data_IF_319014614540
#
_entry.id   IF_319014614540
#
_cell.length_a   1.000
_cell.length_b   1.000
_cell.length_c   1.000
_cell.angle_alpha   90.00
_cell.angle_beta   90.00
_cell.angle_gamma   90.00
#
_symmetry.space_group_name_H-M   'P 1'
#
loop_
_entity.id
_entity.type
_entity.pdbx_description
1 polymer ?
#
# COMPACT_ATOMS: atom_id res chain seq x y z
N UNK A 1 10.58 -34.17 -15.77
CA UNK A 1 10.02 -33.53 -14.78
C UNK A 1 10.38 -32.42 -13.57
N UNK A 2 10.24 -31.29 -14.42
CA UNK A 2 11.21 -30.39 -13.55
C UNK A 2 9.76 -29.26 -12.66
N UNK A 3 10.29 -29.30 -11.75
CA UNK A 3 9.24 -28.94 -10.01
C UNK A 3 7.92 -27.91 -10.62
N UNK A 4 6.93 -28.22 -10.30
CA UNK A 4 6.10 -27.00 -9.69
C UNK A 4 6.02 -26.32 -9.26
N UNK A 5 5.94 -24.65 -9.42
CA UNK A 5 6.10 -23.77 -8.38
C UNK A 5 5.50 -24.28 -7.00
N UNK A 6 6.02 -24.18 -5.90
CA UNK A 6 5.43 -24.59 -4.77
C UNK A 6 4.15 -23.41 -4.39
N UNK A 7 3.13 -24.05 -4.45
CA UNK A 7 1.57 -22.69 -4.64
C UNK A 7 1.36 -22.19 -3.23
N UNK A 8 2.09 -22.48 -1.88
CA UNK A 8 1.99 -21.82 -0.76
C UNK A 8 2.91 -21.47 0.28
N UNK A 9 3.52 -20.39 -0.52
CA UNK A 9 3.93 -19.53 0.97
C UNK A 9 2.96 -19.19 1.76
N UNK A 10 3.35 -19.43 2.97
CA UNK A 10 2.28 -18.86 3.69
C UNK A 10 2.04 -16.87 4.07
N UNK A 11 0.87 -16.62 4.44
CA UNK A 11 0.40 -15.17 3.78
C UNK A 11 1.61 -14.35 5.23
N UNK A 12 2.57 -13.82 4.54
CA UNK A 12 4.00 -13.16 5.02
C UNK A 12 3.72 -11.87 5.68
N UNK A 13 3.31 -12.26 6.98
CA UNK A 13 2.84 -10.50 7.95
C UNK A 13 4.39 -10.25 7.94
N UNK A 14 4.21 -8.88 7.15
CA UNK A 14 5.59 -8.34 7.02
C UNK A 14 6.53 -7.85 8.23
N UNK A 15 5.56 -8.28 9.43
CA UNK A 15 6.74 -7.94 10.67
C UNK A 15 7.63 -9.17 11.51
N UNK A 16 7.36 -10.16 10.24
CA UNK A 16 7.95 -11.71 10.49
C UNK A 16 9.40 -11.39 9.13
N UNK A 17 8.92 -10.81 8.27
CA UNK A 17 10.12 -10.89 7.32
C UNK A 17 11.22 -10.15 7.82
N UNK A 18 11.99 -10.37 7.21
CA UNK A 18 13.73 -10.35 7.30
C UNK A 18 14.04 -9.16 7.05
N UNK A 19 14.80 -8.67 7.54
CA UNK A 19 15.54 -7.02 6.94
C UNK A 19 15.72 -7.21 5.64
N UNK A 20 15.07 -6.31 4.93
CA UNK A 20 15.26 -6.01 3.45
C UNK A 20 16.64 -5.62 3.66
N UNK A 21 17.62 -5.90 2.30
CA UNK A 21 18.48 -4.85 1.91
C UNK A 21 18.36 -3.54 1.96
N UNK A 22 19.18 -2.41 1.77
CA UNK A 22 18.92 -1.03 1.33
C UNK A 22 17.95 -0.93 0.07
N UNK A 23 16.90 -0.35 -0.19
CA UNK A 23 16.38 0.07 -1.49
C UNK A 23 17.17 0.08 -2.80
N UNK A 24 18.37 0.70 -2.91
CA UNK A 24 19.80 0.82 -3.93
C UNK A 24 20.08 -0.55 -4.32
N UNK A 25 20.30 -1.63 -3.00
CA UNK A 25 20.91 -2.84 -3.54
C UNK A 25 20.00 -4.15 -4.00
N UNK A 26 18.57 -3.64 -3.45
CA UNK A 26 17.45 -4.11 -3.48
C UNK A 26 16.94 -4.29 -4.86
N UNK A 27 17.07 -3.11 -5.56
CA UNK A 27 16.88 -2.45 -7.06
C UNK A 27 17.61 -3.18 -7.44
N UNK A 28 19.30 -3.00 -7.17
CA UNK A 28 20.08 -3.89 -8.38
C UNK A 28 19.73 -5.00 -8.51
N UNK A 29 19.34 -5.39 -8.04
CA UNK A 29 19.01 -7.34 -7.51
C UNK A 29 17.65 -8.10 -8.23
N UNK A 30 16.82 -6.64 -7.95
CA UNK A 30 15.86 -7.05 -9.02
C UNK A 30 15.99 -7.94 -10.27
N UNK A 31 15.47 -9.31 -10.10
CA UNK A 31 14.96 -9.96 -11.45
C UNK A 31 13.31 -10.30 -11.48
N UNK A 32 13.08 -10.41 -12.89
CA UNK A 32 11.53 -10.45 -13.18
C UNK A 32 11.10 -11.45 -12.48
N UNK A 33 9.97 -11.46 -11.96
CA UNK A 33 9.17 -12.78 -10.96
C UNK A 33 8.15 -12.99 -11.05
N UNK A 34 7.43 -14.16 -11.08
CA UNK A 34 5.58 -13.99 -11.13
C UNK A 34 4.99 -14.62 -9.44
N UNK A 35 4.34 -14.11 -9.28
CA UNK A 35 3.91 -14.71 -8.13
C UNK A 35 2.28 -13.96 -7.73
N UNK A 36 1.64 -14.42 -6.81
CA UNK A 36 0.56 -13.86 -6.43
C UNK A 36 0.41 -13.26 -4.97
N UNK A 37 -0.03 -12.42 -4.65
CA UNK A 37 0.04 -11.47 -3.44
C UNK A 37 -1.19 -11.66 -2.46
N UNK A 38 -0.75 -12.13 -1.28
CA UNK A 38 -2.81 -11.83 -0.36
C UNK A 38 -1.85 -10.91 0.51
N UNK A 39 -1.07 -9.50 0.78
CA UNK A 39 -0.69 -8.84 0.95
C UNK A 39 -1.98 -8.15 1.66
N UNK A 40 -2.07 -7.52 2.96
CA UNK A 40 -2.67 -6.65 3.61
C UNK A 40 -2.06 -5.30 4.17
N UNK A 41 -1.82 -4.47 3.32
CA UNK A 41 -1.02 -3.31 4.12
C UNK A 41 -2.48 -2.41 5.13
N UNK A 42 -1.66 -2.00 6.52
CA UNK A 42 -2.55 -1.71 7.22
C UNK A 42 -1.48 -0.71 8.20
N UNK A 43 -2.02 0.17 8.93
CA UNK A 43 -1.03 0.99 9.72
C UNK A 43 0.13 0.44 10.28
N UNK A 44 1.08 1.17 10.06
CA UNK A 44 2.29 1.10 10.62
C UNK A 44 3.14 0.19 9.40
N UNK A 45 2.62 -0.33 8.23
CA UNK A 45 3.24 -0.96 7.67
C UNK A 45 4.67 -0.27 7.00
N UNK A 46 5.83 -1.01 6.86
CA UNK A 46 6.93 -0.33 6.28
C UNK A 46 7.25 -0.04 4.93
N UNK A 47 6.42 0.63 4.45
CA UNK A 47 6.62 1.23 2.69
C UNK A 47 8.29 1.01 2.51
N UNK A 48 8.37 0.57 1.31
CA UNK A 48 9.82 0.41 1.02
C UNK A 48 10.44 1.24 0.08
N UNK A 49 9.56 0.96 -0.97
CA UNK A 49 9.39 1.59 -2.40
C UNK A 49 8.80 2.70 -3.15
N UNK A 50 7.29 2.53 -2.45
CA UNK A 50 6.61 3.14 -2.70
C UNK A 50 6.81 4.96 -2.03
N UNK A 51 7.13 6.07 -2.53
CA UNK A 51 7.22 7.68 -2.14
C UNK A 51 5.90 8.34 -2.21
N UNK A 52 5.07 7.98 -3.31
CA UNK A 52 4.08 8.30 -3.86
C UNK A 52 2.76 7.59 -3.72
N UNK A 53 1.39 8.21 -3.51
CA UNK A 53 0.16 7.37 -4.00
C UNK A 53 -0.80 8.10 -4.31
N UNK A 54 -1.27 7.77 -6.22
CA UNK A 54 -2.35 8.30 -6.70
C UNK A 54 -3.67 7.19 -6.49
N UNK A 55 -4.12 7.70 -5.79
CA UNK A 55 -5.32 6.65 -5.20
C UNK A 55 -6.70 7.89 -5.01
N UNK A 56 -8.19 7.19 -5.03
CA UNK A 56 -8.87 7.06 -5.17
C UNK A 56 -9.68 7.47 -3.71
N UNK A 57 -10.74 8.36 -3.45
CA UNK A 57 -11.21 8.10 -1.89
C UNK A 57 -11.60 6.86 -1.77
N UNK A 58 -11.83 6.59 -0.62
CA UNK A 58 -12.21 5.25 -0.29
C UNK A 58 -13.55 5.68 0.65
N UNK A 59 -14.04 4.11 0.85
CA UNK A 59 -15.59 4.59 2.45
C UNK A 59 -14.71 4.28 3.55
N UNK A 60 -15.20 4.78 4.50
CA UNK A 60 -14.73 4.25 6.04
C UNK A 60 -14.96 2.92 6.07
N UNK A 61 -13.93 2.23 6.86
CA UNK A 61 -13.54 0.56 7.03
C UNK A 61 -13.38 -0.06 6.07
N UNK A 62 -12.84 0.87 4.68
CA UNK A 62 -12.47 -0.48 3.78
C UNK A 62 -11.16 -0.35 3.78
N UNK A 63 -10.55 -1.59 3.81
CA UNK A 63 -9.26 -2.39 3.22
C UNK A 63 -8.28 -1.17 2.27
N UNK A 64 -8.50 -0.65 1.80
CA UNK A 64 -8.10 0.46 0.75
C UNK A 64 -7.88 1.91 1.56
N UNK A 65 -8.96 1.90 2.15
CA UNK A 65 -8.77 3.44 3.50
C UNK A 65 -7.77 2.82 4.61
N UNK A 66 -7.62 1.68 4.53
CA UNK A 66 -6.22 0.88 5.52
C UNK A 66 -4.76 1.27 5.10
N UNK A 67 -4.79 0.87 3.86
CA UNK A 67 -3.61 1.33 2.72
C UNK A 67 -3.42 2.92 2.84
N UNK A 68 -3.95 3.52 2.94
CA UNK A 68 -4.27 5.13 2.42
C UNK A 68 -3.76 5.58 4.29
N UNK A 69 -4.45 4.89 5.17
CA UNK A 69 -3.77 5.39 6.68
C UNK A 69 -2.31 4.68 6.96
N UNK A 70 -2.15 3.17 6.07
CA UNK A 70 -0.49 2.82 6.46
C UNK A 70 0.12 3.99 6.02
N UNK A 71 -0.20 4.90 4.59
CA UNK A 71 0.97 5.44 4.05
C UNK A 71 1.20 6.73 4.46
N UNK A 72 -0.17 7.68 4.66
CA UNK A 72 0.02 8.92 5.34
C UNK A 72 -0.56 9.13 6.41
N UNK A 73 -0.60 8.68 7.60
CA UNK A 73 -1.09 8.45 9.07
C UNK A 73 -2.37 8.61 8.73
N UNK A 74 -2.62 8.79 10.66
CA UNK A 74 -3.97 8.74 10.70
C UNK A 74 -4.60 10.41 10.69
N UNK A 75 -3.51 11.11 11.12
CA UNK A 75 -3.64 12.69 10.69
C UNK A 75 -3.72 12.96 9.53
N UNK A 76 -2.76 12.68 8.57
CA UNK A 76 -3.05 12.44 6.75
C UNK A 76 -4.63 12.61 6.27
N UNK A 77 -5.23 11.25 6.88
CA UNK A 77 -6.34 10.91 6.51
C UNK A 77 -7.24 11.77 7.14
N UNK A 78 -7.32 11.85 8.43
CA UNK A 78 -7.95 13.34 9.21
C UNK A 78 -8.13 14.76 8.23
N UNK A 79 -6.80 14.85 8.11
CA UNK A 79 -7.36 16.31 6.98
C UNK A 79 -7.71 16.13 5.57
N UNK A 80 -6.81 15.16 5.15
CA UNK A 80 -7.42 14.93 3.39
C UNK A 80 -9.05 14.82 3.20
N UNK A 81 -9.46 14.20 4.58
CA UNK A 81 -10.70 13.73 3.82
C UNK A 81 -11.84 14.51 4.24
N UNK A 82 -11.55 15.51 5.53
CA UNK A 82 -12.36 16.78 6.44
C UNK A 82 -11.90 17.30 4.69
N UNK A 83 -11.09 17.79 4.41
CA UNK A 83 -10.56 18.75 3.02
C UNK A 83 -11.65 17.86 2.28
N UNK A 84 -11.54 17.43 1.66
CA UNK A 84 -12.42 16.89 0.01
C UNK A 84 -14.19 16.84 1.18
N UNK A 85 -14.35 15.98 1.76
CA UNK A 85 -15.99 16.58 2.18
C UNK A 85 -15.95 17.63 2.12
N UNK A 86 -15.19 18.67 2.64
CA UNK A 86 -16.04 20.58 2.86
C UNK A 86 -16.10 21.12 1.57
N UNK A 87 -15.17 20.40 0.53
CA UNK A 87 -14.35 21.09 -1.04
C UNK A 87 -15.89 20.00 -1.94
N UNK A 88 -16.62 19.59 -1.36
CA UNK A 88 -17.90 18.63 -2.02
C UNK A 88 -17.30 17.60 -3.14
N UNK A 89 -16.11 17.34 -3.12
CA UNK A 89 -15.06 16.11 -3.82
C UNK A 89 -16.26 14.86 -3.89
N UNK A 90 -16.01 14.01 -5.13
CA UNK A 90 -16.68 12.37 -5.53
C UNK A 90 -15.77 12.16 -5.27
N UNK A 91 -16.58 10.87 -4.17
CA UNK A 91 -16.37 9.44 -3.75
C UNK A 91 -15.79 8.59 -4.82
N UNK A 92 -15.31 7.40 -4.41
CA UNK A 92 -15.30 6.15 -5.37
C UNK A 92 -14.72 5.96 -6.31
N UNK A 93 -14.83 4.77 -6.78
CA UNK A 93 -14.50 4.53 -8.18
C UNK A 93 -14.43 5.35 -9.30
N UNK A 94 -15.51 5.99 -9.95
CA UNK A 94 -15.57 7.44 -10.73
C UNK A 94 -15.51 8.95 -9.98
N UNK A 95 -14.83 8.94 -8.51
CA UNK A 95 -15.11 10.16 -8.09
C UNK A 95 -13.97 10.79 -8.53
N UNK A 96 -13.17 11.54 -7.40
CA UNK A 96 -12.25 12.63 -7.97
C UNK A 96 -11.05 11.60 -7.03
N UNK A 97 -9.70 12.21 -7.44
CA UNK A 97 -8.41 11.32 -6.65
C UNK A 97 -7.79 12.19 -5.90
N UNK A 98 -6.97 11.71 -5.22
CA UNK A 98 -5.83 11.98 -4.12
C UNK A 98 -4.31 11.74 -4.90
N UNK A 99 -3.41 12.94 -4.95
CA UNK A 99 -1.71 12.36 -5.04
C UNK A 99 -1.52 13.24 -3.34
N UNK A 100 -0.53 11.77 -3.01
CA UNK A 100 -0.31 11.52 -1.61
C UNK A 100 1.47 11.24 -1.64
N UNK A 101 1.89 12.07 -0.54
CA UNK A 101 3.51 11.75 -0.27
C UNK A 101 3.26 11.23 0.82
N UNK A 102 4.51 10.49 1.05
CA UNK A 102 4.68 9.15 2.12
C UNK A 102 5.32 10.42 2.98
N UNK A 103 4.97 10.14 4.42
CA UNK A 103 5.36 11.13 5.57
C UNK A 103 6.35 10.23 6.70
#
# INVERSE_FOLDING_TARGET
MQGKPSSSLPPLVWKEAESLPPPSEALATLAPFTGSTALYILPGYPFQLAQALVTNFHLPGSTLLALVEAFIGREGIEKVYTYALTEGFRFLSYGDTSLLWRI
#
